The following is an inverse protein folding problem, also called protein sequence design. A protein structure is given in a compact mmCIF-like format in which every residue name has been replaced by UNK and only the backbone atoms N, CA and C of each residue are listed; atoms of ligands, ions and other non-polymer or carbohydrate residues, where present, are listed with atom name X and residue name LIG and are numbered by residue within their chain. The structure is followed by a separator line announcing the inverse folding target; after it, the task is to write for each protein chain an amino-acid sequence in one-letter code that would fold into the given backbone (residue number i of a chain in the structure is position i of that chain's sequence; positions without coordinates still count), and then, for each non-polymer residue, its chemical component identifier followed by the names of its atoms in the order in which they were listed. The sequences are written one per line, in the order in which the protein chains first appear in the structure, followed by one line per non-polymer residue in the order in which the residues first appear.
data_IF_166641400538
#
_entry.id   IF_166641400538
#
_cell.length_a   1.000
_cell.length_b   1.000
_cell.length_c   1.000
_cell.angle_alpha   90.00
_cell.angle_beta   90.00
_cell.angle_gamma   90.00
#
_symmetry.space_group_name_H-M   'P 1'
#
loop_
_entity.id
_entity.type
_entity.pdbx_description
1 polymer ?
#
# COMPACT_ATOMS: atom_id res chain seq x y z
N UNK A 1 -26.79 -15.02 -0.02
CA UNK A 1 -25.31 -16.86 -0.04
C UNK A 1 -23.90 -15.93 -0.60
N UNK A 2 -24.26 -15.26 -1.42
CA UNK A 2 -22.49 -15.07 -1.88
C UNK A 2 -22.23 -13.53 -1.32
N UNK A 3 -22.74 -12.48 -0.46
CA UNK A 3 -22.67 -11.67 0.07
C UNK A 3 -22.53 -11.84 1.52
N UNK A 4 -23.05 -13.32 2.09
CA UNK A 4 -23.08 -13.69 3.29
C UNK A 4 -21.55 -14.34 3.51
N UNK A 5 -21.18 -14.79 2.47
CA UNK A 5 -19.91 -15.40 2.22
C UNK A 5 -18.61 -14.93 2.48
N UNK A 6 -19.08 -13.47 1.50
CA UNK A 6 -18.09 -11.90 1.56
C UNK A 6 -17.79 -12.03 2.61
N UNK A 7 -19.28 -11.32 3.67
CA UNK A 7 -19.48 -10.47 4.81
C UNK A 7 -18.41 -11.45 5.97
N UNK A 8 -18.64 -13.31 5.90
CA UNK A 8 -18.05 -14.13 6.84
C UNK A 8 -16.28 -13.89 6.60
N UNK A 9 -15.96 -13.76 5.41
CA UNK A 9 -15.27 -14.28 5.14
C UNK A 9 -14.00 -12.44 5.54
N UNK A 10 -14.62 -11.62 5.46
CA UNK A 10 -14.11 -10.39 5.92
C UNK A 10 -14.00 -10.05 7.34
N UNK A 11 -14.90 -10.42 8.31
CA UNK A 11 -14.74 -10.87 9.53
C UNK A 11 -13.86 -11.66 10.05
N UNK A 12 -13.56 -12.87 9.37
CA UNK A 12 -12.28 -13.65 9.32
C UNK A 12 -10.99 -12.78 9.63
N UNK A 13 -10.79 -12.33 8.41
CA UNK A 13 -9.69 -11.50 8.38
C UNK A 13 -9.53 -10.17 9.11
N UNK A 14 -10.25 -9.70 9.63
CA UNK A 14 -10.79 -8.73 10.92
C UNK A 14 -10.28 -9.24 11.76
N UNK A 15 -10.92 -10.76 12.36
CA UNK A 15 -10.43 -11.14 13.89
C UNK A 15 -8.98 -11.24 13.51
N UNK A 16 -8.38 -11.89 12.64
CA UNK A 16 -6.63 -12.37 12.02
C UNK A 16 -5.97 -10.92 12.45
N UNK A 17 -6.95 -10.29 11.91
CA UNK A 17 -5.75 -8.60 11.99
C UNK A 17 -5.65 -8.36 13.61
N UNK A 18 -6.86 -8.43 14.46
CA UNK A 18 -7.01 -8.16 15.64
C UNK A 18 -6.03 -8.99 16.49
N UNK A 19 -6.24 -10.21 16.05
CA UNK A 19 -5.09 -11.28 17.10
C UNK A 19 -3.86 -10.55 16.76
N UNK A 20 -3.43 -10.50 15.57
CA UNK A 20 -1.98 -10.11 15.56
C UNK A 20 -1.71 -8.73 16.44
N UNK A 21 -2.53 -8.01 16.33
CA UNK A 21 -2.41 -6.58 16.91
C UNK A 21 -2.37 -6.63 18.30
N UNK A 22 -2.91 -8.09 19.30
CA UNK A 22 -3.14 -8.28 20.73
C UNK A 22 -1.66 -8.94 20.64
N UNK A 23 -1.49 -9.98 20.16
CA UNK A 23 -0.10 -10.72 20.26
C UNK A 23 0.95 -9.83 20.57
N UNK A 24 1.15 -8.75 19.07
CA UNK A 24 2.57 -8.16 18.67
C UNK A 24 2.02 -6.55 19.30
N UNK A 25 1.51 -6.27 19.60
CA UNK A 25 1.33 -4.84 19.86
C UNK A 25 1.85 -4.06 21.60
N UNK A 26 2.46 -5.00 22.21
CA UNK A 26 3.09 -4.54 23.23
C UNK A 26 4.61 -3.73 22.89
N UNK A 27 4.67 -3.62 23.59
CA UNK A 27 6.67 -2.47 24.01
C UNK A 27 7.29 -2.99 23.11
N UNK A 28 7.73 -4.29 23.01
CA UNK A 28 8.60 -4.79 22.43
C UNK A 28 7.99 -5.84 21.09
N UNK A 29 6.68 -5.46 20.50
CA UNK A 29 6.09 -5.93 19.31
C UNK A 29 6.58 -5.22 18.38
N UNK A 30 7.07 -5.63 17.00
CA UNK A 30 6.88 -5.05 15.72
C UNK A 30 5.77 -4.32 15.01
N UNK A 31 4.27 -4.70 15.78
CA UNK A 31 3.38 -3.60 15.88
C UNK A 31 2.98 -2.76 17.08
N UNK A 32 4.30 -2.40 17.64
CA UNK A 32 3.85 -1.58 18.87
C UNK A 32 3.19 -0.18 17.97
N UNK A 33 2.72 0.41 18.75
CA UNK A 33 1.91 1.91 18.29
C UNK A 33 1.84 1.57 16.95
N UNK A 34 1.32 1.13 16.10
CA UNK A 34 0.75 0.66 14.61
C UNK A 34 -0.41 0.91 14.56
N UNK A 35 -0.96 1.83 14.32
CA UNK A 35 -2.44 2.31 14.14
C UNK A 35 -3.06 2.10 12.72
N UNK A 36 -2.15 2.14 11.62
CA UNK A 36 -2.33 2.17 10.23
C UNK A 36 -1.39 1.38 9.51
N UNK A 37 -2.07 1.10 8.22
CA UNK A 37 -0.76 0.22 7.54
C UNK A 37 0.43 0.98 7.05
N UNK A 38 -0.03 1.92 7.11
CA UNK A 38 1.26 3.47 6.79
C UNK A 38 2.69 3.10 7.96
N UNK A 39 2.49 2.88 9.13
CA UNK A 39 3.09 2.88 9.84
C UNK A 39 3.70 1.50 10.26
N UNK A 40 3.09 0.50 9.94
CA UNK A 40 3.53 -0.99 9.40
C UNK A 40 4.79 -0.91 8.05
N UNK A 41 4.06 -0.22 7.80
CA UNK A 41 5.48 -0.15 6.18
C UNK A 41 6.44 0.79 6.93
N UNK A 42 6.17 1.65 7.29
CA UNK A 42 7.39 1.90 7.99
C UNK A 42 8.39 1.58 8.97
N UNK A 43 7.50 0.40 9.98
CA UNK A 43 8.19 -0.27 10.49
C UNK A 43 9.08 -1.51 9.63
N UNK A 44 8.35 -1.79 9.03
CA UNK A 44 8.95 -2.78 7.46
C UNK A 44 10.07 -2.37 7.33
N UNK A 45 10.56 -0.91 6.81
CA UNK A 45 11.53 -0.41 6.34
C UNK A 45 12.47 -0.14 7.36
N UNK A 46 12.69 -0.19 8.82
CA UNK A 46 13.18 -0.27 9.57
C UNK A 46 14.09 -1.53 9.80
N UNK A 47 13.07 -2.26 10.17
CA UNK A 47 13.43 -3.87 10.14
C UNK A 47 14.05 -4.34 9.08
N UNK A 48 13.50 -3.96 8.16
CA UNK A 48 14.43 -4.69 6.88
C UNK A 48 15.74 -3.97 7.09
N UNK A 49 15.80 -2.94 7.65
CA UNK A 49 17.12 -1.52 7.33
C UNK A 49 18.43 -2.81 8.73
N UNK A 50 17.79 -2.79 9.87
CA UNK A 50 18.17 -3.64 10.86
C UNK A 50 18.65 -5.29 10.49
N UNK A 51 17.89 -6.18 9.65
CA UNK A 51 18.27 -6.97 9.64
C UNK A 51 19.52 -7.42 8.27
N UNK A 52 19.74 -6.21 7.18
CA UNK A 52 20.73 -6.21 6.25
C UNK A 52 22.38 -5.30 6.46
N UNK A 53 21.58 -4.89 7.97
CA UNK A 53 22.98 -4.86 8.80
C UNK A 53 23.61 -6.05 9.64
N UNK A 54 22.13 -7.02 10.06
CA UNK A 54 22.67 -8.29 10.72
C UNK A 54 23.54 -9.68 9.85
N UNK A 55 22.62 -9.69 9.04
CA UNK A 55 22.80 -10.72 7.91
C UNK A 55 23.61 -10.47 6.29
N UNK A 56 23.64 -9.27 6.02
CA UNK A 56 23.73 -9.22 4.59
C UNK A 56 25.19 -7.63 4.86
N UNK A 57 25.89 -7.51 5.93
CA UNK A 57 26.58 -6.47 6.07
C UNK A 57 27.58 -6.13 5.05
N UNK A 58 27.97 -6.62 4.12
CA UNK A 58 28.91 -6.48 2.80
C UNK A 58 28.22 -5.72 1.87
N UNK A 59 27.23 -6.34 1.61
CA UNK A 59 25.94 -5.75 0.79
C UNK A 59 25.45 -4.09 1.34
N UNK A 60 25.18 -3.99 2.52
CA UNK A 60 24.44 -3.02 3.00
C UNK A 60 25.63 -2.22 3.20
N UNK A 61 27.19 -2.74 3.44
CA UNK A 61 27.99 -1.16 3.50
C UNK A 61 27.82 -0.88 2.24
N UNK A 62 27.85 -1.39 1.01
CA UNK A 62 28.50 -0.75 -0.50
C UNK A 62 26.68 -0.04 -0.57
N UNK A 63 25.86 -0.59 -0.25
CA UNK A 63 24.96 -0.28 -0.53
C UNK A 63 24.53 1.54 0.33
N UNK A 64 25.17 1.56 1.64
CA UNK A 64 25.28 2.59 2.39
C UNK A 64 26.46 4.46 1.46
N UNK A 65 27.55 3.10 1.21
CA UNK A 65 28.47 4.12 0.24
C UNK A 65 27.47 4.41 -0.63
N UNK A 66 26.62 3.60 -1.71
CA UNK A 66 25.97 4.18 -2.59
C UNK A 66 25.29 5.66 -2.24
N UNK A 67 24.72 5.64 -0.83
CA UNK A 67 23.15 6.52 -0.52
C UNK A 67 24.40 8.16 -0.48
N UNK A 68 25.28 7.75 0.35
CA UNK A 68 26.55 8.84 -0.16
C UNK A 68 26.51 9.44 -1.07
N UNK A 69 27.34 8.66 -2.21
CA UNK A 69 27.33 9.28 -3.25
C UNK A 69 26.42 9.65 -3.92
N UNK A 70 24.89 9.40 -3.82
CA UNK A 70 23.70 10.13 -4.36
C UNK A 70 23.55 11.51 -3.40
N UNK A 71 23.99 11.54 -2.53
CA UNK A 71 23.97 12.56 -1.64
C UNK A 71 24.63 13.71 -2.09
N UNK A 72 26.07 13.45 -2.45
CA UNK A 72 26.86 14.25 -3.02
C UNK A 72 26.65 14.73 -4.48
N UNK A 73 26.04 13.76 -5.45
CA UNK A 73 26.23 14.00 -6.78
C UNK A 73 24.67 14.76 -6.58
N UNK A 74 23.84 14.70 -5.66
CA UNK A 74 22.12 15.66 -5.57
C UNK A 74 22.72 17.02 -5.16
N UNK A 75 23.17 17.11 -3.99
CA UNK A 75 24.19 18.69 -3.87
C UNK A 75 24.77 19.40 -4.91
N UNK A 76 25.78 18.56 -5.59
CA UNK A 76 26.75 19.12 -6.70
C UNK A 76 25.46 19.38 -7.78
N UNK A 77 24.61 18.94 -8.34
CA UNK A 77 23.42 19.13 -9.58
C UNK A 77 22.72 20.28 -8.52
N UNK A 78 21.80 20.54 -7.53
CA UNK A 78 21.61 21.51 -6.93
C UNK A 78 22.58 22.52 -6.55
N UNK A 79 24.06 22.37 -6.70
CA UNK A 79 24.73 24.07 -6.85
C UNK A 79 24.84 24.41 -8.19
N UNK A 80 24.83 23.77 -8.98
CA UNK A 80 24.76 24.32 -10.47
C UNK A 80 23.35 24.69 -10.63
N UNK A 81 22.09 23.51 -10.59
CA UNK A 81 21.05 24.51 -11.04
C UNK A 81 20.41 25.84 -10.32
N UNK A 82 21.62 26.40 -8.96
CA UNK A 82 21.00 27.53 -8.22
C UNK A 82 22.08 28.88 -8.79
N UNK A 83 22.98 28.56 -9.88
CA UNK A 83 23.63 29.36 -10.84
C UNK A 83 23.07 30.24 -11.57
N UNK A 84 22.89 31.58 -11.60
CA UNK A 84 22.02 32.18 -12.67
C UNK A 84 22.02 31.90 -14.40
N UNK A 85 22.88 31.27 -15.12
CA UNK A 85 22.92 30.21 -15.87
C UNK A 85 22.06 29.34 -16.10
N UNK A 86 21.77 29.41 -15.11
CA UNK A 86 20.20 28.06 -15.12
C UNK A 86 18.60 28.69 -15.23
N UNK A 87 18.86 29.83 -15.07
CA UNK A 87 17.13 30.33 -14.58
C UNK A 87 16.36 30.79 -16.15
N UNK A 88 17.15 30.78 -17.15
CA UNK A 88 16.34 30.90 -18.54
C UNK A 88 16.27 29.18 -19.08
N UNK A 89 16.30 28.41 -17.98
CA UNK A 89 16.10 26.83 -18.77
C UNK A 89 15.21 26.28 -17.11
N UNK A 90 14.86 27.26 -16.15
CA UNK A 90 13.59 26.67 -15.54
C UNK A 90 12.57 26.80 -15.81
N UNK A 91 11.68 25.83 -15.84
CA UNK A 91 10.05 25.80 -16.09
C UNK A 91 9.39 26.56 -15.14
N UNK A 92 7.89 27.17 -15.15
CA UNK A 92 7.48 27.93 -13.80
C UNK A 92 6.91 26.88 -12.33
N UNK A 93 7.57 26.22 -12.43
CA UNK A 93 7.65 25.23 -10.98
C UNK A 93 9.31 25.32 -10.59
N UNK A 94 10.34 25.98 -11.36
CA UNK A 94 11.72 26.62 -10.92
C UNK A 94 12.51 24.91 -11.19
N UNK A 95 12.05 24.17 -11.94
CA UNK A 95 12.53 22.33 -11.87
C UNK A 95 13.54 22.97 -13.48
N UNK A 96 14.70 22.19 -13.45
CA UNK A 96 15.11 21.65 -14.84
C UNK A 96 14.83 20.58 -15.28
N UNK A 97 14.59 20.58 -16.59
CA UNK A 97 14.38 19.17 -17.81
C UNK A 97 15.64 19.42 -18.44
N UNK A 98 15.98 17.67 -18.98
CA UNK A 98 16.90 17.32 -19.88
C UNK A 98 16.45 18.25 -21.33
N UNK A 99 15.03 17.87 -21.65
CA UNK A 99 14.88 19.05 -22.62
C UNK A 99 14.73 20.60 -22.84
N UNK A 100 14.54 20.79 -22.10
CA UNK A 100 14.81 22.26 -21.45
C UNK A 100 16.37 22.77 -22.23
N UNK A 101 17.07 22.25 -21.21
CA UNK A 101 18.41 21.89 -21.50
C UNK A 101 18.94 21.85 -23.38
N UNK A 102 18.09 20.67 -23.48
CA UNK A 102 19.00 20.37 -24.88
C UNK A 102 18.49 21.34 -25.67
N UNK A 103 17.37 21.68 -25.72
CA UNK A 103 17.12 22.54 -26.30
C UNK A 103 17.61 24.31 -26.59
N UNK A 104 17.89 24.59 -25.41
CA UNK A 104 19.00 25.94 -24.89
C UNK A 104 20.10 25.77 -25.51
N UNK A 105 20.73 24.12 -25.42
CA UNK A 105 22.10 23.98 -26.08
C UNK A 105 22.10 23.78 -27.69
N UNK A 106 21.11 23.83 -28.71
CA UNK A 106 20.87 24.00 -29.58
C UNK A 106 20.98 25.12 -30.19
N UNK A 107 20.60 26.31 -29.50
CA UNK A 107 20.84 28.19 -29.86
C UNK A 107 22.24 28.39 -29.25
N UNK A 108 22.84 27.67 -28.67
CA UNK A 108 24.20 28.66 -28.21
C UNK A 108 25.40 27.92 -29.13
N UNK A 109 26.62 29.11 -28.61
CA UNK A 109 27.57 28.87 -29.46
C UNK A 109 28.48 27.68 -28.46
N UNK A 110 29.30 26.66 -29.07
CA UNK A 110 30.09 25.69 -28.56
C UNK A 110 31.15 26.07 -27.58
N UNK A 111 31.67 27.26 -27.43
CA UNK A 111 32.70 28.28 -26.67
C UNK A 111 32.20 28.96 -25.38
N UNK A 112 31.16 29.04 -25.20
CA UNK A 112 30.33 29.69 -24.41
C UNK A 112 29.66 29.19 -22.99
N UNK A 113 30.43 29.99 -21.75
CA UNK A 113 30.51 29.33 -20.28
C UNK A 113 29.35 28.75 -19.93
N UNK A 114 27.79 29.35 -20.42
CA UNK A 114 26.36 28.79 -20.34
C UNK A 114 26.48 27.40 -20.98
N UNK A 115 27.03 27.14 -22.20
CA UNK A 115 27.21 25.73 -22.77
C UNK A 115 27.98 24.90 -21.94
N UNK A 116 29.05 25.21 -21.11
CA UNK A 116 30.01 23.90 -20.46
C UNK A 116 29.23 23.59 -19.45
N UNK A 117 28.52 24.72 -18.60
CA UNK A 117 28.06 24.74 -17.25
C UNK A 117 26.51 23.78 -17.75
N UNK A 118 25.66 24.16 -18.79
CA UNK A 118 24.73 23.07 -19.25
C UNK A 118 24.96 21.71 -19.17
N UNK A 119 26.24 21.65 -20.14
CA UNK A 119 26.91 20.17 -20.40
C UNK A 119 27.50 19.40 -18.86
N UNK A 120 27.74 20.04 -18.25
CA UNK A 120 28.30 19.78 -16.92
C UNK A 120 27.06 19.04 -16.06
N UNK A 121 25.98 19.97 -15.86
CA UNK A 121 24.35 19.61 -15.32
C UNK A 121 24.07 18.15 -16.29
N UNK A 122 24.18 18.27 -17.39
CA UNK A 122 23.65 17.17 -18.17
C UNK A 122 24.72 15.34 -17.72
N UNK A 123 25.72 16.05 -17.71
CA UNK A 123 27.01 15.13 -17.19
C UNK A 123 26.00 14.26 -15.79
N UNK A 124 26.29 15.31 -14.54
CA UNK A 124 25.89 15.14 -13.04
C UNK A 124 24.33 14.32 -13.58
N UNK A 125 23.60 15.02 -14.24
CA UNK A 125 22.19 14.13 -13.98
C UNK A 125 22.07 13.13 -14.80
N UNK A 126 23.16 12.38 -15.37
CA UNK A 126 22.87 11.04 -16.11
C UNK A 126 23.96 10.30 -15.09
N UNK A 127 24.61 10.84 -14.17
CA UNK A 127 25.84 10.71 -13.18
C UNK A 127 24.24 9.48 -11.59
N UNK A 128 23.74 10.91 -11.60
CA UNK A 128 23.11 10.60 -10.42
C UNK A 128 21.75 9.75 -11.01
N UNK A 129 21.61 9.44 -11.91
CA UNK A 129 20.43 8.86 -12.53
C UNK A 129 21.21 7.24 -12.69
N UNK A 130 22.41 6.95 -13.22
CA UNK A 130 22.93 6.03 -12.79
C UNK A 130 23.20 5.04 -11.36
N UNK A 131 23.57 6.43 -10.70
CA UNK A 131 23.78 5.61 -8.96
C UNK A 131 22.27 5.02 -8.56
N UNK A 132 21.34 6.06 -9.00
CA UNK A 132 20.03 5.69 -8.25
C UNK A 132 19.68 4.33 -8.76
N UNK A 133 19.87 3.85 -10.20
CA UNK A 133 19.46 3.07 -10.31
C UNK A 133 20.26 1.52 -10.15
N UNK A 134 21.46 1.87 -9.57
CA UNK A 134 22.39 0.36 -9.36
C UNK A 134 22.05 0.69 -7.33
N UNK A 135 21.74 1.56 -7.01
CA UNK A 135 21.59 1.68 -5.17
C UNK A 135 19.69 1.01 -5.39
N UNK A 136 18.73 1.27 -6.72
CA UNK A 136 17.82 0.19 -6.20
C UNK A 136 17.93 -0.98 -6.81
N UNK A 137 18.89 -1.73 -8.02
CA UNK A 137 19.68 -3.08 -7.92
C UNK A 137 19.74 -3.67 -6.37
N UNK A 138 20.61 -3.00 -5.83
CA UNK A 138 20.98 -3.14 -4.71
C UNK A 138 20.02 -3.12 -3.25
N UNK A 139 18.86 -2.79 -3.38
CA UNK A 139 17.78 -2.57 -2.76
C UNK A 139 17.30 -4.00 -2.57
N UNK A 140 16.92 -4.28 -4.39
CA UNK A 140 15.80 -5.42 -4.51
C UNK A 140 17.09 -6.61 -4.29
N UNK A 141 18.18 -6.49 -4.29
CA UNK A 141 18.78 -7.78 -4.18
C UNK A 141 18.98 -7.61 -2.71
N UNK A 142 18.62 -7.06 -1.33
CA UNK A 142 18.60 -7.37 -0.46
C UNK A 142 17.18 -8.04 0.22
N UNK A 143 16.22 -6.91 -0.32
CA UNK A 143 14.97 -7.76 -0.32
C UNK A 143 14.70 -8.80 -0.67
N UNK A 144 15.16 -9.91 -1.76
CA UNK A 144 15.18 -11.05 -2.58
C UNK A 144 15.92 -11.95 -1.38
N UNK A 145 17.40 -11.37 -0.93
CA UNK A 145 17.66 -12.16 0.53
C UNK A 145 17.32 -12.21 1.68
N UNK A 146 16.54 -11.54 2.03
CA UNK A 146 15.87 -11.21 3.29
C UNK A 146 13.94 -12.21 2.91
N UNK A 147 13.54 -11.87 2.08
CA UNK A 147 12.73 -12.80 1.51
C UNK A 147 13.10 -14.54 0.99
N UNK A 148 13.98 -14.65 1.09
CA UNK A 148 14.83 -16.37 0.67
C UNK A 148 15.28 -16.58 2.25
N UNK A 149 15.88 -15.93 3.26
CA UNK A 149 15.14 -16.22 4.18
C UNK A 149 14.53 -17.21 4.91
N UNK A 150 13.11 -15.88 4.89
CA UNK A 150 11.69 -16.16 4.91
C UNK A 150 11.24 -17.62 4.94
N UNK A 151 11.38 -17.55 3.22
CA UNK A 151 10.94 -18.86 2.80
C UNK A 151 11.73 -20.28 3.20
N UNK A 152 12.90 -19.61 3.85
CA UNK A 152 13.64 -20.92 4.14
C UNK A 152 13.34 -21.94 5.42
N UNK A 153 12.51 -20.65 6.29
CA UNK A 153 12.09 -20.52 7.62
C UNK A 153 13.57 -20.52 8.66
N UNK A 154 14.57 -19.94 8.25
CA UNK A 154 15.08 -19.35 8.80
C UNK A 154 15.11 -18.79 9.65
N UNK A 155 15.58 -18.91 10.96
CA UNK A 155 15.17 -17.90 12.60
C UNK A 155 16.23 -17.31 12.49
N UNK A 156 15.99 -15.62 12.32
CA UNK A 156 16.73 -14.77 12.36
C UNK A 156 16.40 -13.51 13.36
N UNK A 157 17.51 -13.11 13.86
CA UNK A 157 17.48 -11.28 14.06
C UNK A 157 16.36 -10.68 13.18
N UNK A 158 15.51 -9.75 13.51
CA UNK A 158 14.22 -9.72 12.86
C UNK A 158 13.70 -10.03 11.36
N UNK A 159 14.07 -11.42 11.41
CA UNK A 159 13.38 -11.86 9.92
C UNK A 159 12.14 -12.17 10.51
N UNK A 160 11.81 -12.93 11.68
CA UNK A 160 10.33 -13.28 12.36
C UNK A 160 9.64 -11.99 11.82
N UNK A 161 10.16 -10.34 12.83
CA UNK A 161 9.15 -9.53 12.68
C UNK A 161 8.81 -8.78 11.49
N UNK A 162 9.85 -9.36 10.71
CA UNK A 162 9.73 -8.83 8.72
C UNK A 162 8.70 -9.61 8.38
N UNK A 163 8.63 -11.10 8.78
CA UNK A 163 7.45 -11.74 7.99
C UNK A 163 6.16 -11.28 8.76
N UNK A 164 6.40 -10.99 9.97
CA UNK A 164 4.66 -10.59 10.66
C UNK A 164 4.27 -9.39 9.97
N UNK A 165 5.01 -8.54 9.83
CA UNK A 165 5.07 -6.93 9.06
C UNK A 165 4.48 -7.47 7.75
N UNK A 166 5.14 -8.46 7.13
CA UNK A 166 4.63 -8.20 5.76
C UNK A 166 3.13 -9.36 5.48
N UNK A 167 3.08 -10.22 6.74
CA UNK A 167 1.92 -10.69 6.74
C UNK A 167 0.32 -9.56 7.31
N UNK A 168 0.63 -8.97 7.94
CA UNK A 168 0.00 -8.06 8.68
C UNK A 168 -0.10 -7.16 7.50
N UNK A 169 0.70 -6.23 6.60
CA UNK A 169 0.41 -5.82 5.55
C UNK A 169 -0.34 -6.18 4.48
N UNK A 170 -0.20 -7.66 4.11
CA UNK A 170 -1.22 -8.22 3.16
C UNK A 170 -2.60 -8.66 3.61
N UNK A 171 -2.68 -8.70 4.70
CA UNK A 171 -3.83 -8.75 5.72
C UNK A 171 -5.09 -7.33 5.29
N UNK A 172 -4.03 -6.67 5.66
CA UNK A 172 -5.18 -5.60 5.21
C UNK A 172 -5.40 -4.85 4.03
N UNK A 173 -3.85 -5.22 3.16
CA UNK A 173 -4.69 -5.27 1.16
C UNK A 173 -5.79 -5.99 1.14
N UNK A 174 -5.44 -6.93 1.44
CA UNK A 174 -6.70 -7.89 1.39
C UNK A 174 -8.14 -7.83 1.91
N UNK A 175 -8.09 -7.42 3.07
CA UNK A 175 -9.47 -6.69 3.67
C UNK A 175 -10.19 -5.24 3.15
N UNK A 176 -8.63 -4.66 2.50
CA UNK A 176 -9.18 -3.23 1.80
C UNK A 176 -10.12 -3.59 0.18
N UNK A 177 -9.78 -4.63 -0.44
CA UNK A 177 -9.71 -5.09 -1.95
C UNK A 177 -11.50 -5.82 -1.30
N UNK A 178 -11.27 -6.48 -0.73
CA UNK A 178 -12.78 -7.22 -0.27
C UNK A 178 -13.52 -6.25 0.17
N UNK A 179 -13.57 -5.14 0.82
CA UNK A 179 -14.60 -4.15 1.23
C UNK A 179 -15.35 -3.33 -0.32
N UNK A 180 -14.19 -3.29 -1.10
CA UNK A 180 -13.90 -2.70 -2.26
C UNK A 180 -15.31 -3.32 -3.15
N UNK A 181 -14.96 -4.81 -3.26
CA UNK A 181 -15.41 -5.74 -3.92
C UNK A 181 -17.02 -6.01 -3.49
N UNK A 182 -16.62 -6.18 -2.19
CA UNK A 182 -18.75 -6.17 -1.69
C UNK A 182 -19.13 -4.73 -2.06
N UNK A 183 -18.66 -3.55 -2.12
CA UNK A 183 -19.65 -2.34 -2.52
C UNK A 183 -20.25 -2.87 -3.95
N UNK A 184 -19.43 -2.75 -4.80
CA UNK A 184 -19.52 -3.46 -6.46
C UNK A 184 -20.82 -4.80 -6.16
N UNK A 185 -20.64 -5.74 -5.10
CA UNK A 185 -21.54 -6.82 -5.55
C UNK A 185 -22.94 -6.56 -4.98
N UNK A 186 -22.84 -5.12 -4.00
CA UNK A 186 -24.18 -4.47 -3.20
C UNK A 186 -24.75 -3.71 -4.42
N UNK A 187 -24.44 -3.04 -4.91
CA UNK A 187 -24.51 -2.31 -6.05
C UNK A 187 -25.13 -3.09 -7.20
N UNK A 188 -24.72 -4.25 -7.30
CA UNK A 188 -24.86 -4.90 -8.80
C UNK A 188 -26.12 -5.89 -7.92
N UNK A 189 -26.43 -6.03 -6.89
CA UNK A 189 -27.82 -6.87 -5.42
C UNK A 189 -28.88 -5.74 -6.07
N UNK A 190 -28.59 -4.40 -6.25
CA UNK A 190 -29.81 -3.34 -6.17
C UNK A 190 -30.47 -2.94 -7.39
N UNK A 191 -29.00 -3.39 -8.70
CA UNK A 191 -29.16 -3.08 -9.95
C UNK A 191 -30.67 -3.95 -10.15
N UNK A 192 -30.12 -5.56 -9.59
CA UNK A 192 -30.50 -6.52 -10.00
C UNK A 192 -32.44 -6.69 -9.21
N UNK A 193 -32.35 -6.02 -8.04
CA UNK A 193 -33.38 -6.29 -7.33
C UNK A 193 -34.35 -5.27 -8.27
N UNK A 194 -33.82 -4.42 -8.48
CA UNK A 194 -34.39 -2.93 -8.97
C UNK A 194 -34.88 -3.27 -10.66
N UNK A 195 -34.77 -4.25 -11.75
CA UNK A 195 -34.86 -5.03 -12.74
C UNK A 195 -35.84 -5.76 -12.15
N UNK A 196 -35.36 -6.73 -11.47
CA UNK A 196 -36.20 -7.74 -10.79
C UNK A 196 -38.16 -7.27 -10.49
N UNK A 197 -38.52 -6.36 -9.72
CA UNK A 197 -39.39 -5.45 -9.59
C UNK A 197 -40.19 -5.11 -10.85
N UNK A 198 -39.51 -4.95 -11.62
CA UNK A 198 -40.34 -3.79 -12.68
C UNK A 198 -40.55 -4.89 -14.00
N UNK A 199 -40.10 -6.21 -13.33
CA UNK A 199 -41.05 -7.49 -13.97
C UNK A 199 -41.94 -8.50 -13.50
N UNK A 200 -41.75 -8.34 -11.82
CA UNK A 200 -43.00 -9.14 -11.12
C UNK A 200 -44.55 -9.10 -11.30
N UNK A 201 -44.58 -10.46 -11.84
CA UNK A 201 -45.81 -10.91 -11.65
C UNK A 201 -47.09 -10.47 -10.97
N UNK A 202 -48.27 -10.24 -11.04
CA UNK A 202 -49.55 -10.54 -9.93
C UNK A 202 -49.30 -11.69 -9.00
N UNK A 203 -49.00 -12.63 -9.44
CA UNK A 203 -48.84 -13.70 -8.05
C UNK A 203 -47.80 -13.87 -7.61
N UNK A 204 -46.47 -13.38 -8.32
CA UNK A 204 -45.09 -13.09 -7.14
C UNK A 204 -45.49 -12.04 -6.24
N UNK A 205 -45.92 -10.96 -6.81
CA UNK A 205 -46.46 -9.68 -5.95
C UNK A 205 -47.20 -10.06 -4.46
N UNK A 206 -48.36 -10.57 -5.10
CA UNK A 206 -49.07 -11.83 -3.78
C UNK A 206 -48.70 -12.44 -2.79
N UNK A 207 -47.45 -13.04 -3.30
CA UNK A 207 -46.77 -14.15 -2.39
C UNK A 207 -45.36 -13.51 -1.66
N UNK A 208 -45.22 -12.14 -2.30
CA UNK A 208 -44.51 -11.05 -0.91
C UNK A 208 -45.02 -10.16 -0.23
N UNK A 209 -45.87 -10.57 -0.67
CA UNK A 209 -46.73 -9.34 0.41
C UNK A 209 -47.57 -9.75 1.49
N UNK A 210 -48.69 -10.81 1.01
CA UNK A 210 -49.27 -12.05 1.97
C UNK A 210 -48.18 -13.17 2.63
N UNK A 211 -47.66 -13.83 1.90
CA UNK A 211 -47.02 -14.98 3.03
C UNK A 211 -45.66 -14.41 2.95
N UNK A 212 -44.78 -13.65 2.38
CA UNK A 212 -43.12 -13.40 3.01
C UNK A 212 -43.36 -12.21 4.05
N UNK A 213 -44.08 -11.11 3.73
CA UNK A 213 -44.65 -10.02 4.32
C UNK A 213 -45.23 -10.22 5.84
N UNK A 214 -46.65 -10.41 5.56
CA UNK A 214 -47.46 -10.60 6.59
C UNK A 214 -47.53 -11.50 7.11
N UNK A 215 -47.76 -13.03 6.72
CA UNK A 215 -47.69 -14.43 7.33
C UNK A 215 -46.48 -14.56 8.63
N UNK A 216 -45.26 -14.18 7.65
CA UNK A 216 -44.26 -13.88 8.56
C UNK A 216 -44.12 -13.21 9.39
N UNK A 217 -44.50 -12.06 9.16
CA UNK A 217 -44.68 -10.92 10.39
C UNK A 217 -45.54 -11.34 11.56
N UNK A 218 -46.66 -11.72 11.29
CA UNK A 218 -47.66 -12.27 12.01
C UNK A 218 -47.25 -13.31 13.19
N UNK A 219 -46.37 -14.51 12.25
CA UNK A 219 -46.30 -15.58 12.60
C UNK A 219 -44.95 -14.95 13.89
N UNK A 220 -44.11 -14.05 13.52
CA UNK A 220 -43.16 -14.06 14.41
C UNK A 220 -43.56 -13.00 15.51
N UNK A 221 -44.29 -12.41 15.52
CA UNK A 221 -45.65 -11.54 16.74
C UNK A 221 -45.77 -12.88 17.51
N UNK A 222 -46.74 -13.67 17.04
CA UNK A 222 -47.04 -15.15 17.64
C UNK A 222 -46.18 -15.60 18.37
N UNK A 223 -45.12 -16.10 17.50
CA UNK A 223 -44.01 -16.70 18.61
C UNK A 223 -43.71 -15.40 19.61
N UNK A 224 -43.01 -14.63 19.59
CA UNK A 224 -42.41 -13.52 20.47
C UNK A 224 -43.68 -13.45 21.68
N UNK A 225 -44.84 -13.54 21.86
CA UNK A 225 -45.56 -13.04 22.63
C UNK A 225 -45.85 -15.00 23.52
N UNK A 226 -45.84 -16.13 22.82
CA UNK A 226 -45.91 -17.68 22.99
C UNK A 226 -44.35 -17.78 23.86
N UNK A 227 -43.20 -17.23 23.34
CA UNK A 227 -41.66 -17.06 23.90
C UNK A 227 -41.88 -16.24 25.71
N UNK A 228 -42.62 -15.06 25.56
CA UNK A 228 -42.45 -14.36 26.53
C UNK A 228 -43.71 -14.61 27.84
N UNK A 229 -44.98 -15.44 26.91
CA UNK A 229 -45.67 -16.28 28.28
C UNK A 229 -44.91 -17.42 28.87
N UNK A 230 -44.23 -18.11 28.12
CA UNK A 230 -43.52 -19.11 28.55
C UNK A 230 -42.70 -18.53 29.35
N UNK A 231 -41.79 -17.26 29.33
CA UNK A 231 -40.66 -16.99 30.30
C UNK A 231 -41.54 -16.17 31.42
N UNK A 232 -42.74 -16.10 31.82
CA UNK A 232 -43.75 -15.84 32.84
C UNK A 232 -43.66 -16.95 33.87
N UNK A 233 -43.73 -18.19 33.58
CA UNK A 233 -44.31 -19.00 33.82
C UNK A 233 -43.63 -20.15 34.45
N UNK A 234 -42.09 -19.74 34.02
CA UNK A 234 -40.54 -20.24 34.65
C UNK A 234 -40.70 -19.36 35.45
#
# INVERSE_FOLDING_TARGET
KELDDFEALLESKDTEITSMEEEHGGDEGSLNEVTKIGEAKENLIEYSELAYAVHFPELNTKRKEQLKTIESETEELLSLENHSLFDGVKNAKGKITQKAIKDRLKVLEESDDETTSLNSWVAMSKLLASSKKELKVMNVQLDEKVHALIDNNEKGEYIEDIQLLITYIDLHTEVTVLKKDLKVKVVELDELTLAKFKTLTEAEVRTLVVEDKWLASLQAAIQTEIDAISQRLT
#
